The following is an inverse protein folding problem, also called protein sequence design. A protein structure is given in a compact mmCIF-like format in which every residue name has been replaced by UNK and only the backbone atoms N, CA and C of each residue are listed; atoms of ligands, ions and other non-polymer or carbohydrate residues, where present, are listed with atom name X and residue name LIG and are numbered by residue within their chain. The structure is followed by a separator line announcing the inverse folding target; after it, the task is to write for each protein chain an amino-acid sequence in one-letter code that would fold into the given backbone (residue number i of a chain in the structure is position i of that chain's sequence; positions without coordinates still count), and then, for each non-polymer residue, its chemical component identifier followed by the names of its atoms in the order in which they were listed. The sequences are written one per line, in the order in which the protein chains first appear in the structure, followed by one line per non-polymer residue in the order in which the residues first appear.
data_IF_621913273879
#
_entry.id   IF_621913273879
#
_cell.length_a   1.000
_cell.length_b   1.000
_cell.length_c   1.000
_cell.angle_alpha   90.00
_cell.angle_beta   90.00
_cell.angle_gamma   90.00
#
_symmetry.space_group_name_H-M   'P 1'
#
loop_
_entity.id
_entity.type
_entity.pdbx_description
1 polymer ?
#
# COMPACT_ATOMS: atom_id res chain seq x y z
N UNK A 1 -42.45 -39.84 -20.54
CA UNK A 1 -42.64 -39.07 -19.25
C UNK A 1 -41.66 -39.14 -18.30
N UNK A 2 -41.72 -40.60 -18.08
CA UNK A 2 -40.61 -40.55 -17.09
C UNK A 2 -38.97 -40.13 -17.79
N UNK A 3 -38.61 -40.89 -18.98
CA UNK A 3 -37.62 -40.46 -19.72
C UNK A 3 -37.26 -39.23 -20.04
N UNK A 4 -38.03 -38.54 -20.33
CA UNK A 4 -38.05 -37.11 -20.28
C UNK A 4 -36.92 -36.09 -18.88
N UNK A 5 -38.29 -36.25 -17.95
CA UNK A 5 -38.01 -35.74 -16.40
C UNK A 5 -36.73 -36.44 -16.25
N UNK A 6 -35.74 -37.67 -16.42
CA UNK A 6 -34.38 -38.16 -16.33
C UNK A 6 -33.22 -37.59 -16.96
N UNK A 7 -33.81 -36.83 -18.31
CA UNK A 7 -33.06 -36.20 -18.72
C UNK A 7 -33.25 -34.76 -18.19
N UNK A 8 -33.72 -34.49 -18.24
CA UNK A 8 -33.64 -32.39 -17.31
C UNK A 8 -32.74 -32.71 -16.61
N UNK A 9 -33.13 -33.87 -15.28
CA UNK A 9 -32.46 -34.24 -14.00
C UNK A 9 -31.26 -33.78 -13.90
N UNK A 10 -30.65 -34.96 -15.20
CA UNK A 10 -29.26 -34.95 -15.53
C UNK A 10 -28.41 -33.82 -15.95
N UNK A 11 -29.45 -32.99 -16.96
CA UNK A 11 -28.83 -31.51 -17.34
C UNK A 11 -28.43 -30.81 -16.39
N UNK A 12 -29.73 -30.39 -15.60
CA UNK A 12 -29.31 -29.97 -13.84
C UNK A 12 -28.45 -30.02 -13.12
N UNK A 13 -28.15 -31.12 -12.93
CA UNK A 13 -27.04 -31.75 -12.18
C UNK A 13 -25.37 -31.77 -13.21
N UNK A 14 -25.35 -31.38 -14.09
CA UNK A 14 -24.19 -31.13 -15.08
C UNK A 14 -23.89 -29.77 -15.22
N UNK A 15 -25.21 -29.06 -15.01
CA UNK A 15 -25.27 -27.24 -14.99
C UNK A 15 -25.11 -27.39 -13.44
N UNK A 16 -25.03 -27.85 -12.35
CA UNK A 16 -24.88 -27.35 -10.94
C UNK A 16 -23.48 -27.80 -10.61
N UNK A 17 -23.05 -28.74 -11.44
CA UNK A 17 -21.50 -29.53 -11.32
C UNK A 17 -20.24 -28.30 -12.00
N UNK A 18 -20.41 -27.70 -12.93
CA UNK A 18 -19.75 -26.96 -13.47
C UNK A 18 -19.72 -25.89 -13.12
N UNK A 19 -21.03 -25.87 -12.07
CA UNK A 19 -21.29 -24.63 -11.55
C UNK A 19 -20.07 -24.32 -9.63
N UNK A 20 -20.16 -25.62 -9.16
CA UNK A 20 -19.12 -26.12 -8.39
C UNK A 20 -17.59 -25.95 -8.41
N UNK A 21 -17.27 -26.34 -9.88
CA UNK A 21 -15.86 -26.12 -10.21
C UNK A 21 -15.56 -24.76 -9.75
N UNK A 22 -15.92 -24.09 -10.56
CA UNK A 22 -15.94 -22.50 -10.57
C UNK A 22 -15.37 -21.63 -9.18
N UNK A 23 -15.53 -22.31 -8.12
CA UNK A 23 -15.26 -21.80 -6.67
C UNK A 23 -13.92 -22.27 -6.81
N UNK A 24 -12.89 -21.78 -7.40
CA UNK A 24 -11.68 -21.74 -7.35
C UNK A 24 -11.15 -20.89 -6.34
N UNK A 25 -10.92 -21.10 -4.80
CA UNK A 25 -10.08 -20.15 -4.01
C UNK A 25 -10.28 -18.53 -4.27
N UNK A 26 -11.96 -18.53 -3.92
CA UNK A 26 -11.90 -17.21 -3.00
C UNK A 26 -11.73 -17.86 -1.51
N UNK A 27 -10.36 -18.10 -1.27
CA UNK A 27 -10.19 -17.80 0.00
C UNK A 27 -9.84 -16.69 0.12
N UNK A 28 -10.98 -16.28 1.23
CA UNK A 28 -10.55 -15.26 2.37
C UNK A 28 -9.40 -15.36 2.88
N UNK A 29 -8.13 -15.52 2.00
CA UNK A 29 -6.80 -15.07 2.61
C UNK A 29 -6.89 -13.99 3.94
N UNK A 30 -6.97 -15.10 5.15
CA UNK A 30 -7.75 -14.65 6.32
C UNK A 30 -7.04 -13.63 7.43
N UNK A 31 -8.07 -12.67 7.80
CA UNK A 31 -8.15 -11.67 8.72
C UNK A 31 -6.98 -12.08 9.79
N UNK A 32 -6.03 -13.23 10.29
CA UNK A 32 -5.64 -13.64 11.55
C UNK A 32 -4.37 -12.68 11.67
N UNK A 33 -3.27 -12.76 11.06
CA UNK A 33 -2.13 -12.29 11.08
C UNK A 33 -2.26 -10.79 10.31
N UNK A 34 -2.88 -10.60 9.29
CA UNK A 34 -3.27 -9.66 8.00
C UNK A 34 -4.06 -8.37 9.27
N UNK A 35 -4.72 -8.63 10.23
CA UNK A 35 -5.66 -7.99 10.97
C UNK A 35 -4.59 -6.63 11.20
N UNK A 36 -3.69 -6.75 11.97
CA UNK A 36 -2.74 -5.77 12.34
C UNK A 36 -2.70 -5.14 11.40
N UNK A 37 -1.85 -5.12 10.52
CA UNK A 37 -1.23 -4.47 8.72
C UNK A 37 -2.09 -3.67 8.41
N UNK A 38 -4.01 -4.84 8.45
CA UNK A 38 -4.63 -4.14 7.59
C UNK A 38 -5.51 -2.86 7.77
N UNK A 39 -5.70 -2.88 9.82
CA UNK A 39 -6.07 -2.08 10.12
C UNK A 39 -4.85 -0.86 10.23
N UNK A 40 -3.60 -0.86 10.36
CA UNK A 40 -2.50 0.07 10.45
C UNK A 40 -2.53 0.75 9.26
N UNK A 41 -2.28 -0.04 8.17
CA UNK A 41 -2.81 0.86 6.30
C UNK A 41 -4.06 1.01 6.26
N UNK A 42 -4.71 0.91 6.73
CA UNK A 42 -6.46 1.28 6.37
C UNK A 42 -6.49 2.73 7.10
N UNK A 43 -5.86 3.20 8.61
CA UNK A 43 -5.67 4.13 8.83
C UNK A 43 -4.75 5.43 8.44
N UNK A 44 -3.53 4.68 7.80
CA UNK A 44 -2.67 5.44 7.09
C UNK A 44 -3.23 5.81 5.99
N UNK A 45 -3.73 5.27 4.91
CA UNK A 45 -4.66 5.62 4.15
C UNK A 45 -5.28 6.96 4.09
N UNK A 46 -5.82 6.96 4.92
CA UNK A 46 -6.46 7.86 5.19
C UNK A 46 -5.90 9.56 5.44
N UNK A 47 -4.55 8.84 6.01
CA UNK A 47 -3.77 10.18 6.96
C UNK A 47 -3.01 11.00 5.53
N UNK A 48 -2.60 9.53 4.48
CA UNK A 48 -1.65 10.23 3.32
C UNK A 48 -2.72 10.13 1.91
N UNK A 49 -4.26 10.49 2.19
CA UNK A 49 -5.01 10.44 1.24
C UNK A 49 -5.06 9.64 0.14
N UNK A 50 -4.62 8.33 0.63
CA UNK A 50 -4.76 7.15 -0.86
C UNK A 50 -6.26 6.84 -0.64
N UNK A 51 -6.63 6.13 -1.63
CA UNK A 51 -8.10 5.93 -2.27
C UNK A 51 -8.14 4.38 -1.44
N UNK A 52 -9.99 4.30 -0.60
CA UNK A 52 -9.80 3.36 -0.46
C UNK A 52 -10.47 2.24 -1.14
N UNK A 53 -9.07 1.11 -1.81
CA UNK A 53 -9.59 -0.07 -2.79
C UNK A 53 -10.94 -0.44 -2.78
N UNK A 54 -10.87 -1.38 -1.84
CA UNK A 54 -12.15 -2.20 -1.47
C UNK A 54 -12.95 -1.49 -1.66
N UNK A 55 -13.82 -0.03 -1.51
CA UNK A 55 -14.80 1.04 -1.60
C UNK A 55 -14.38 1.78 -2.97
N UNK A 56 -13.72 1.46 -4.02
CA UNK A 56 -13.74 2.36 -5.31
C UNK A 56 -14.31 1.47 -5.68
N UNK A 57 -15.13 2.53 -6.78
CA UNK A 57 -15.82 2.21 -7.98
C UNK A 57 -15.09 1.45 -9.24
N UNK A 58 -13.47 1.79 -9.27
CA UNK A 58 -12.44 1.14 -10.37
C UNK A 58 -12.16 -0.51 -10.60
N UNK A 59 -12.51 -0.73 -11.76
CA UNK A 59 -13.01 -2.19 -12.09
C UNK A 59 -11.48 -2.63 -12.39
N UNK A 60 -10.55 -2.47 -12.05
CA UNK A 60 -9.06 -3.32 -11.62
C UNK A 60 -8.41 -1.87 -10.88
N UNK A 61 -7.74 -2.37 -9.44
CA UNK A 61 -6.82 -1.43 -9.25
C UNK A 61 -5.92 -2.23 -8.13
N UNK A 62 -4.55 -1.78 -8.43
CA UNK A 62 -3.60 -2.33 -7.86
C UNK A 62 -2.77 -1.05 -6.84
N UNK A 63 -2.24 -1.31 -5.76
CA UNK A 63 -1.36 -0.21 -5.04
C UNK A 63 0.00 -1.36 -3.88
N UNK A 64 0.98 -0.69 -4.45
CA UNK A 64 2.11 -1.08 -3.32
C UNK A 64 2.39 -0.31 -3.10
N UNK A 65 2.50 -0.61 -0.93
CA UNK A 65 3.22 0.26 -0.24
C UNK A 65 4.37 -0.15 -0.08
N UNK A 66 5.21 0.46 -0.82
CA UNK A 66 6.74 0.31 -1.02
C UNK A 66 7.22 1.17 0.58
N UNK A 67 8.39 0.87 1.46
CA UNK A 67 8.85 2.06 2.25
C UNK A 67 8.59 2.87 2.54
N UNK A 68 8.63 4.16 1.88
CA UNK A 68 8.61 5.80 1.72
C UNK A 68 7.82 6.15 1.00
N UNK A 69 6.94 5.38 -0.06
CA UNK A 69 6.35 5.34 -0.89
C UNK A 69 4.68 4.74 -1.44
N UNK A 70 3.71 5.14 -1.98
CA UNK A 70 2.60 4.44 -1.86
C UNK A 70 2.34 4.28 -3.51
N UNK A 71 2.56 3.79 -4.34
CA UNK A 71 2.01 3.26 -5.59
C UNK A 71 0.58 2.94 -5.56
N UNK A 72 0.42 4.06 -6.58
CA UNK A 72 -1.19 3.74 -7.19
C UNK A 72 -0.92 3.12 -8.90
N UNK A 73 -1.95 2.20 -8.86
CA UNK A 73 -2.27 1.88 -10.69
C UNK A 73 -3.97 1.43 -10.37
N UNK A 74 -4.50 1.55 -11.31
CA UNK A 74 -5.72 1.89 -12.03
C UNK A 74 -6.59 1.50 -13.14
N UNK A 75 -7.54 1.00 -13.49
CA UNK A 75 -8.32 0.70 -14.50
C UNK A 75 -9.69 0.83 -14.27
N UNK A 76 -9.97 1.89 -15.63
CA UNK A 76 -11.61 1.87 -15.16
C UNK A 76 -12.35 2.15 -16.72
N UNK A 77 -12.66 0.91 -16.87
CA UNK A 77 -13.29 1.19 -18.43
C UNK A 77 -11.92 1.48 -19.50
N UNK A 78 -12.01 2.51 -20.40
CA UNK A 78 -11.09 2.94 -21.37
C UNK A 78 -9.85 3.63 -20.45
N UNK A 79 -10.21 4.09 -19.62
CA UNK A 79 -9.28 4.81 -18.53
C UNK A 79 -8.02 4.21 -17.56
N UNK A 80 -7.06 4.70 -18.12
CA UNK A 80 -5.56 3.94 -17.11
C UNK A 80 -5.22 5.17 -16.63
N UNK A 81 -4.92 5.20 -15.42
CA UNK A 81 -4.34 6.36 -14.41
C UNK A 81 -3.31 5.60 -13.25
N UNK A 82 -2.93 6.41 -12.57
CA UNK A 82 -1.91 6.27 -11.02
C UNK A 82 -1.65 7.45 -10.78
N UNK A 83 -0.71 7.00 -9.38
CA UNK A 83 -0.35 7.68 -8.35
C UNK A 83 1.05 7.51 -7.99
N UNK A 84 2.03 8.39 -7.35
CA UNK A 84 2.87 8.02 -6.82
C UNK A 84 2.93 9.18 -5.07
N UNK A 85 2.52 8.45 -4.14
CA UNK A 85 2.16 9.41 -3.16
C UNK A 85 3.25 9.43 -2.11
N UNK A 86 4.26 10.34 -2.05
CA UNK A 86 5.15 10.37 -0.59
C UNK A 86 4.75 10.68 0.39
N UNK A 87 5.24 10.50 1.75
CA UNK A 87 4.68 11.03 2.89
C UNK A 87 5.86 10.78 3.61
N UNK A 88 5.48 11.97 4.88
CA UNK A 88 5.98 11.88 6.21
C UNK A 88 5.51 12.20 7.32
N UNK A 89 5.73 11.91 8.53
CA UNK A 89 4.76 12.19 9.86
C UNK A 89 6.08 13.16 10.70
N UNK A 90 5.36 13.91 11.09
CA UNK A 90 6.31 14.77 12.13
C UNK A 90 6.82 14.26 13.18
N UNK A 91 8.14 13.65 13.31
CA UNK A 91 8.55 13.61 14.61
C UNK A 91 8.57 14.03 15.59
N UNK A 92 8.26 14.36 16.56
CA UNK A 92 7.55 14.87 17.96
C UNK A 92 8.46 14.68 19.51
N UNK A 93 9.53 15.01 19.38
CA UNK A 93 10.81 14.41 21.08
C UNK A 93 9.29 14.28 22.37
N UNK A 94 10.19 13.28 22.98
CA UNK A 94 9.89 13.44 24.42
C UNK A 94 9.08 14.16 25.40
N UNK A 95 8.09 13.80 25.58
CA UNK A 95 7.32 15.12 26.56
C UNK A 95 7.03 16.12 25.66
N UNK A 96 6.84 16.11 24.33
CA UNK A 96 5.77 17.08 24.09
C UNK A 96 4.82 16.52 23.59
N UNK A 97 3.90 17.12 23.18
CA UNK A 97 2.27 16.72 22.63
C UNK A 97 2.31 16.68 20.92
N UNK A 98 2.06 15.41 20.66
CA UNK A 98 1.95 14.72 19.29
C UNK A 98 1.19 16.35 18.07
N UNK A 99 1.37 16.60 16.93
CA UNK A 99 0.90 17.18 16.25
C UNK A 99 -0.30 16.50 15.20
N UNK A 100 0.43 15.23 15.03
CA UNK A 100 -0.26 14.38 13.60
C UNK A 100 -0.49 14.92 12.36
N UNK A 101 0.90 15.74 11.98
CA UNK A 101 1.35 16.53 10.93
C UNK A 101 2.10 15.46 9.74
N UNK A 102 1.18 15.51 8.90
CA UNK A 102 1.20 14.68 7.80
C UNK A 102 2.40 15.61 6.69
N UNK A 103 2.85 15.35 6.31
CA UNK A 103 3.06 16.19 4.53
C UNK A 103 3.46 15.01 3.69
N UNK A 104 2.93 15.10 2.83
CA UNK A 104 2.09 13.87 1.78
C UNK A 104 2.34 15.48 0.34
N UNK A 105 2.79 14.52 -0.71
CA UNK A 105 2.93 14.63 -1.88
C UNK A 105 2.58 13.31 -2.92
N UNK A 106 1.03 14.25 -3.60
CA UNK A 106 0.73 13.00 -4.35
C UNK A 106 0.76 13.34 -5.80
N UNK A 107 1.46 12.58 -6.81
CA UNK A 107 2.09 12.74 -7.75
C UNK A 107 1.38 12.32 -8.81
N UNK A 108 0.70 12.37 -10.28
CA UNK A 108 -0.13 11.61 -11.25
C UNK A 108 0.53 11.17 -11.86
N UNK A 109 0.86 9.97 -12.35
CA UNK A 109 1.48 9.08 -13.30
C UNK A 109 0.84 9.34 -14.56
N UNK A 110 1.72 9.03 -15.69
CA UNK A 110 1.26 9.37 -17.10
C UNK A 110 1.06 7.93 -17.21
N UNK A 111 0.11 7.89 -18.50
CA UNK A 111 -0.11 6.85 -18.86
C UNK A 111 0.52 5.89 -19.13
N UNK A 112 2.18 6.25 -19.70
CA UNK A 112 3.32 5.23 -20.48
C UNK A 112 4.06 4.76 -18.99
N UNK A 113 4.07 5.73 -17.99
CA UNK A 113 4.14 5.31 -17.24
C UNK A 113 3.78 4.03 -16.51
N UNK A 114 2.26 4.59 -16.45
CA UNK A 114 1.11 3.09 -16.15
C UNK A 114 0.83 1.97 -16.73
N UNK A 115 1.52 2.09 -17.82
CA UNK A 115 1.82 0.87 -18.78
C UNK A 115 2.43 -0.25 -18.53
N UNK A 116 4.00 0.55 -18.12
CA UNK A 116 5.41 0.22 -17.92
C UNK A 116 5.02 -0.74 -16.33
N UNK A 117 4.50 -0.25 -15.37
CA UNK A 117 3.61 -0.50 -13.86
C UNK A 117 3.09 -1.43 -13.89
N UNK A 118 2.25 -1.68 -15.32
CA UNK A 118 1.17 -3.06 -15.16
C UNK A 118 1.95 -4.18 -16.00
N UNK A 119 3.65 -3.73 -17.13
CA UNK A 119 4.58 -4.84 -17.77
C UNK A 119 4.87 -5.73 -16.43
N UNK A 120 5.18 -4.83 -15.34
CA UNK A 120 6.08 -5.16 -14.01
C UNK A 120 5.24 -6.25 -13.75
N UNK A 121 4.28 -5.40 -13.51
CA UNK A 121 2.92 -6.39 -12.05
C UNK A 121 3.24 -7.79 -12.97
N UNK A 122 2.87 -7.76 -14.33
CA UNK A 122 2.13 -8.72 -15.07
C UNK A 122 3.97 -9.86 -14.74
N UNK A 123 5.23 -9.40 -15.44
CA UNK A 123 6.26 -9.95 -16.30
C UNK A 123 6.94 -11.04 -14.46
N UNK A 124 6.65 -10.24 -13.01
CA UNK A 124 6.68 -11.20 -12.03
C UNK A 124 5.77 -11.94 -11.85
N UNK A 125 4.56 -11.66 -12.34
CA UNK A 125 3.39 -12.37 -11.63
C UNK A 125 2.81 -11.85 -10.47
N UNK A 126 2.46 -10.94 -9.50
CA UNK A 126 3.46 -10.78 -8.45
C UNK A 126 1.53 -10.84 -7.84
N UNK A 127 0.46 -10.43 -8.64
CA UNK A 127 -0.98 -10.73 -8.04
C UNK A 127 -1.22 -12.60 -8.06
N UNK A 128 -0.56 -13.44 -8.13
CA UNK A 128 -0.36 -14.45 -7.86
C UNK A 128 0.51 -14.90 -6.54
N UNK A 129 1.04 -13.90 -6.20
CA UNK A 129 2.07 -14.36 -5.03
C UNK A 129 1.44 -14.21 -3.59
N UNK A 130 1.06 -15.29 -3.14
CA UNK A 130 0.08 -15.41 -1.92
C UNK A 130 1.00 -14.58 -0.45
N UNK A 131 0.36 -14.09 0.22
CA UNK A 131 1.22 -13.55 1.54
C UNK A 131 2.18 -14.21 2.38
N UNK A 132 3.11 -13.67 2.72
CA UNK A 132 4.42 -14.16 3.32
C UNK A 132 4.21 -15.31 4.71
N UNK A 133 3.07 -15.15 5.32
CA UNK A 133 2.52 -16.17 6.06
C UNK A 133 2.44 -17.67 5.43
N UNK A 134 2.06 -17.56 4.26
CA UNK A 134 1.69 -18.63 3.52
C UNK A 134 2.96 -19.08 2.42
N UNK A 135 4.33 -18.45 2.43
CA UNK A 135 5.35 -19.14 1.85
C UNK A 135 6.08 -19.35 2.00
N UNK A 136 6.64 -21.07 2.35
CA UNK A 136 7.18 -21.65 3.21
C UNK A 136 8.67 -20.99 3.57
N UNK A 137 9.46 -20.96 4.48
CA UNK A 137 10.84 -20.55 4.79
C UNK A 137 10.44 -18.60 4.71
N UNK A 138 9.56 -18.39 4.88
CA UNK A 138 9.60 -16.93 4.95
C UNK A 138 9.57 -16.42 6.60
N UNK A 139 10.59 -16.23 7.22
CA UNK A 139 10.60 -15.41 8.53
C UNK A 139 9.91 -14.46 9.17
N UNK A 140 9.20 -13.75 10.06
CA UNK A 140 9.43 -12.31 10.34
C UNK A 140 10.46 -11.89 11.04
N UNK A 141 11.27 -10.77 10.72
CA UNK A 141 12.17 -9.94 11.42
C UNK A 141 11.89 -9.19 12.58
N UNK A 142 12.63 -8.24 13.57
CA UNK A 142 11.92 -7.39 14.64
C UNK A 142 11.96 -6.04 13.83
N UNK A 143 13.61 -5.87 13.10
CA UNK A 143 13.58 -4.48 12.29
C UNK A 143 13.46 -4.80 10.70
N UNK A 144 12.99 -3.62 10.07
CA UNK A 144 12.69 -4.21 8.66
C UNK A 144 11.98 -3.78 7.63
N UNK A 145 11.39 -3.59 6.69
CA UNK A 145 10.74 -2.29 5.68
C UNK A 145 9.32 -3.95 5.71
N UNK A 146 8.00 -3.53 6.10
CA UNK A 146 7.25 -4.12 5.52
C UNK A 146 6.53 -3.39 4.51
N UNK A 147 6.34 -4.12 3.07
CA UNK A 147 5.58 -4.41 2.10
C UNK A 147 4.43 -4.84 1.48
N UNK A 148 3.57 -3.56 1.65
CA UNK A 148 2.12 -3.94 1.31
C UNK A 148 1.61 -4.51 -0.01
N UNK A 149 1.20 -5.29 -0.39
CA UNK A 149 0.47 -5.46 -2.06
C UNK A 149 -1.14 -5.66 -1.70
N UNK A 150 -1.80 -4.41 -2.39
CA UNK A 150 -3.49 -4.48 -2.52
C UNK A 150 -3.55 -4.84 -3.82
N UNK A 151 -4.76 -5.54 -3.99
CA UNK A 151 -5.22 -5.76 -5.66
C UNK A 151 -6.45 -6.11 -5.68
N UNK A 152 -7.27 -5.33 -6.52
CA UNK A 152 -8.94 -5.29 -7.06
C UNK A 152 -8.87 -5.86 -8.04
N UNK A 153 -9.43 -6.42 -8.33
CA UNK A 153 -10.04 -7.15 -9.68
C UNK A 153 -11.45 -7.14 -9.58
N UNK A 154 -12.41 -6.39 -10.10
CA UNK A 154 -13.75 -6.20 -10.08
C UNK A 154 -13.68 -5.87 -8.74
N UNK A 155 -14.82 -7.07 -8.10
CA UNK A 155 -15.22 -7.24 -6.34
C UNK A 155 -14.52 -8.29 -5.66
N UNK A 156 -13.23 -8.29 -6.25
CA UNK A 156 -12.14 -9.46 -5.01
C UNK A 156 -11.22 -8.54 -5.28
N UNK A 157 -11.15 -7.82 -3.47
CA UNK A 157 -10.02 -7.33 -3.10
C UNK A 157 -9.13 -8.08 -2.12
N UNK A 158 -7.97 -8.35 -2.54
CA UNK A 158 -7.10 -8.77 -1.99
C UNK A 158 -5.85 -8.06 -1.00
N UNK A 159 -5.47 -8.21 0.03
CA UNK A 159 -4.64 -7.56 1.31
C UNK A 159 -3.37 -8.34 1.25
N UNK A 160 -2.28 -8.34 1.05
CA UNK A 160 -1.12 -9.09 0.91
C UNK A 160 -0.17 -8.41 1.19
N UNK A 161 1.20 -8.89 2.98
CA UNK A 161 1.63 -8.15 3.65
C UNK A 161 3.03 -9.20 3.72
N UNK A 162 4.33 -8.57 3.34
CA UNK A 162 5.61 -9.28 3.00
C UNK A 162 7.04 -8.40 3.86
N UNK A 163 7.36 -8.99 4.64
CA UNK A 163 8.34 -8.61 5.13
C UNK A 163 9.74 -8.65 4.63
N UNK A 164 10.34 -7.72 4.69
CA UNK A 164 11.98 -7.62 4.44
C UNK A 164 12.40 -8.87 3.11
N UNK A 165 12.11 -8.99 1.86
CA UNK A 165 12.82 -9.88 1.38
C UNK A 165 14.02 -10.20 1.17
N UNK A 166 15.16 -9.46 1.02
CA UNK A 166 16.31 -9.39 1.15
C UNK A 166 17.02 -10.16 2.03
N UNK A 167 16.11 -10.01 3.32
CA UNK A 167 17.09 -11.47 4.67
C UNK A 167 16.14 -12.45 4.38
N UNK A 168 15.72 -12.69 2.86
CA UNK A 168 15.43 -14.02 3.18
C UNK A 168 16.15 -15.30 2.35
N UNK A 169 16.62 -15.90 2.83
CA UNK A 169 17.59 -16.85 2.48
C UNK A 169 16.78 -18.02 1.72
N UNK A 170 17.21 -18.52 0.58
CA UNK A 170 16.39 -19.59 0.08
C UNK A 170 14.99 -19.35 -0.19
N UNK A 171 14.21 -18.17 -0.17
CA UNK A 171 12.93 -18.21 -0.85
C UNK A 171 12.87 -17.89 -1.86
N UNK A 172 12.52 -18.47 -2.85
CA UNK A 172 12.70 -17.42 -4.49
C UNK A 172 11.65 -16.67 -4.84
N UNK A 173 10.14 -16.63 -3.84
CA UNK A 173 9.62 -15.39 -3.93
C UNK A 173 9.97 -14.03 -3.53
N UNK A 174 10.87 -14.57 -2.20
CA UNK A 174 11.30 -13.04 -2.32
C UNK A 174 12.48 -12.37 -2.50
N UNK A 175 13.24 -13.23 -3.84
CA UNK A 175 14.23 -13.03 -4.78
C UNK A 175 13.22 -12.31 -5.91
N UNK A 176 11.81 -12.92 -6.24
CA UNK A 176 11.05 -12.41 -7.55
C UNK A 176 10.65 -11.01 -6.67
N UNK A 177 10.28 -11.09 -5.47
CA UNK A 177 9.52 -9.51 -4.97
C UNK A 177 10.89 -8.64 -5.01
N UNK A 178 12.00 -9.17 -4.00
CA UNK A 178 13.08 -7.82 -4.64
C UNK A 178 13.37 -7.48 -6.06
N UNK A 179 13.54 -8.72 -7.00
CA UNK A 179 13.10 -7.67 -8.13
C UNK A 179 11.98 -6.93 -9.20
N UNK A 180 10.62 -7.26 -8.16
CA UNK A 180 9.94 -6.28 -8.63
C UNK A 180 9.69 -5.06 -7.58
N UNK A 181 10.08 -4.88 -6.85
CA UNK A 181 10.00 -3.67 -6.06
C UNK A 181 11.23 -2.73 -7.04
N UNK A 182 12.36 -3.07 -7.00
CA UNK A 182 13.18 -2.78 -7.60
C UNK A 182 12.99 -1.97 -9.08
N UNK A 183 12.43 -3.00 -9.84
CA UNK A 183 12.00 -2.61 -11.16
C UNK A 183 11.00 -1.63 -11.32
N UNK A 184 9.50 -1.49 -10.10
CA UNK A 184 8.95 -0.97 -9.87
C UNK A 184 9.22 0.30 -9.57
N UNK A 185 10.96 0.56 -8.75
CA UNK A 185 11.06 1.76 -8.10
C UNK A 185 12.11 2.33 -9.51
N UNK A 186 13.09 1.64 -10.27
CA UNK A 186 13.46 2.81 -11.62
C UNK A 186 12.15 3.25 -12.60
N UNK A 187 10.76 1.99 -12.29
CA UNK A 187 9.89 2.85 -13.70
C UNK A 187 8.75 3.96 -12.96
N UNK A 188 8.95 4.24 -11.76
CA UNK A 188 8.59 5.65 -11.49
C UNK A 188 9.51 6.75 -11.26
N UNK A 189 10.82 6.49 -11.54
CA UNK A 189 11.43 7.45 -11.47
C UNK A 189 11.57 7.54 -9.67
N UNK A 190 11.39 6.59 -8.82
CA UNK A 190 11.17 6.92 -7.51
C UNK A 190 12.63 7.85 -6.91
N UNK A 191 13.91 7.63 -7.13
CA UNK A 191 15.00 8.04 -6.43
C UNK A 191 15.12 9.62 -6.91
N UNK A 192 14.27 9.99 -7.95
CA UNK A 192 14.73 11.36 -8.84
C UNK A 192 13.43 12.07 -7.69
N UNK A 193 12.06 11.32 -7.87
CA UNK A 193 11.21 12.06 -7.20
C UNK A 193 11.16 12.74 -6.11
N UNK A 194 11.77 11.54 -5.12
CA UNK A 194 12.21 11.46 -3.68
C UNK A 194 13.45 12.46 -2.99
N UNK A 195 14.12 12.83 -4.04
CA UNK A 195 15.17 13.80 -3.65
C UNK A 195 14.21 15.55 -3.88
N UNK A 196 13.59 15.39 -4.69
CA UNK A 196 12.60 16.96 -4.68
C UNK A 196 11.46 16.70 -3.45
N UNK A 197 11.05 15.56 -2.75
CA UNK A 197 10.11 15.37 -1.97
C UNK A 197 10.80 15.84 -0.55
N UNK A 198 12.50 15.31 -0.23
CA UNK A 198 12.82 15.30 1.08
C UNK A 198 13.34 16.51 1.01
N UNK A 199 13.51 17.28 -0.11
CA UNK A 199 14.21 18.63 0.31
C UNK A 199 12.81 19.85 0.48
N UNK A 200 11.81 19.39 0.13
CA UNK A 200 10.52 20.09 0.48
C UNK A 200 9.77 20.02 1.82
N UNK A 201 10.39 19.26 3.01
CA UNK A 201 9.89 18.46 3.76
C UNK A 201 9.96 19.80 4.70
N UNK A 202 8.75 20.00 5.27
CA UNK A 202 8.54 21.51 6.10
C UNK A 202 9.10 21.20 7.82
N UNK A 203 9.79 20.34 8.11
CA UNK A 203 9.63 19.33 9.25
C UNK A 203 11.05 19.43 9.69
N UNK A 204 11.08 19.29 11.16
CA UNK A 204 12.89 19.74 11.51
C UNK A 204 13.10 18.04 11.51
N UNK A 205 12.33 17.20 12.19
CA UNK A 205 12.67 15.96 12.29
C UNK A 205 11.15 15.32 11.74
N UNK A 206 11.24 14.00 11.46
CA UNK A 206 10.37 13.56 10.90
C UNK A 206 10.52 11.74 10.60
N UNK A 207 9.85 10.82 10.69
CA UNK A 207 9.26 9.62 10.06
C UNK A 207 8.45 9.14 8.98
N UNK A 208 8.53 8.03 8.30
CA UNK A 208 7.72 7.07 7.76
C UNK A 208 6.91 6.04 7.79
N UNK A 209 6.70 5.98 9.61
CA UNK A 209 5.52 4.83 9.84
C UNK A 209 6.67 4.01 10.57
N UNK A 210 8.12 4.08 10.09
CA UNK A 210 9.06 3.52 10.40
C UNK A 210 9.88 3.63 11.89
N UNK A 211 10.56 3.07 12.86
CA UNK A 211 11.43 3.31 13.70
C UNK A 211 12.19 4.53 13.46
N UNK A 212 12.68 4.59 12.27
CA UNK A 212 13.85 5.71 11.73
C UNK A 212 13.37 7.06 11.91
N UNK A 213 13.95 7.82 12.59
CA UNK A 213 13.68 9.05 12.77
C UNK A 213 14.78 10.08 11.77
N UNK A 214 14.59 10.87 10.51
CA UNK A 214 15.22 11.60 10.03
C UNK A 214 15.19 13.51 10.59
N UNK A 215 16.30 13.57 11.05
CA UNK A 215 16.54 15.19 11.16
C UNK A 215 17.13 15.92 10.26
N UNK A 216 16.97 17.28 9.93
CA UNK A 216 17.72 18.23 8.93
C UNK A 216 18.83 19.14 10.23
N UNK A 217 19.59 19.17 9.42
CA UNK A 217 20.79 19.67 10.15
C UNK A 217 20.31 21.42 10.30
N UNK A 218 20.15 22.12 11.39
CA UNK A 218 19.76 23.89 10.87
C UNK A 218 20.54 24.47 12.38
N UNK A 219 20.70 25.55 11.98
CA UNK A 219 20.93 26.65 12.89
C UNK A 219 19.74 26.54 13.90
N UNK A 220 20.21 27.45 15.50
CA UNK A 220 19.66 27.52 16.30
C UNK A 220 18.50 28.26 16.20
N UNK A 221 18.26 29.15 15.69
CA UNK A 221 17.39 30.29 15.19
C UNK A 221 16.36 29.41 14.47
N UNK A 222 16.83 28.42 13.37
CA UNK A 222 15.48 27.71 12.43
C UNK A 222 15.08 26.99 13.23
N UNK A 223 15.53 26.19 14.21
CA UNK A 223 15.12 25.37 14.95
C UNK A 223 13.81 26.16 16.09
N UNK A 224 14.37 27.02 16.59
CA UNK A 224 13.70 28.40 17.49
C UNK A 224 12.50 28.53 16.38
N UNK A 225 12.22 28.94 15.36
CA UNK A 225 11.36 29.15 14.82
C UNK A 225 10.58 28.27 14.29
N UNK A 226 10.89 26.83 13.82
CA UNK A 226 10.25 25.36 13.29
C UNK A 226 9.30 25.36 15.12
N UNK A 227 9.90 25.20 16.18
CA UNK A 227 10.22 25.22 17.68
C UNK A 227 7.77 26.02 17.44
N UNK A 228 8.56 27.62 17.29
CA UNK A 228 6.86 28.42 17.68
C UNK A 228 6.12 28.38 16.26
N UNK A 229 6.62 27.63 14.81
CA UNK A 229 5.63 27.33 14.06
C UNK A 229 4.45 25.80 14.26
N UNK A 230 5.28 25.00 15.11
CA UNK A 230 4.65 23.51 15.55
C UNK A 230 3.91 24.20 16.77
N UNK A 231 4.28 25.39 18.08
CA UNK A 231 2.95 25.60 18.76
C UNK A 231 2.01 26.46 18.47
N UNK A 232 2.28 27.70 17.63
CA UNK A 232 0.92 28.15 16.79
C UNK A 232 -0.06 27.12 15.94
N UNK A 233 0.72 25.88 15.36
CA UNK A 233 -0.35 25.04 14.84
C UNK A 233 -0.87 23.83 16.05
N UNK A 234 -0.86 23.73 16.89
CA UNK A 234 -1.10 23.05 18.44
C UNK A 234 -2.09 23.73 18.82
N UNK A 235 -1.67 25.47 18.99
CA UNK A 235 -2.76 26.07 19.53
C UNK A 235 -3.93 26.60 18.26
N UNK A 236 -3.54 26.23 17.03
CA UNK A 236 -4.88 26.43 16.21
C UNK A 236 -6.06 24.99 16.10
N UNK A 237 -5.30 24.07 16.09
CA UNK A 237 -5.74 22.60 16.32
C UNK A 237 -6.60 22.45 17.29
N UNK A 238 -6.17 22.76 18.38
CA UNK A 238 -7.09 23.09 19.81
C UNK A 238 -8.35 23.65 19.93
N UNK A 239 -8.20 25.11 19.24
CA UNK A 239 -9.65 25.90 18.70
C UNK A 239 -10.01 24.80 17.88
N UNK A 240 -9.59 24.53 17.00
CA UNK A 240 -10.84 23.55 15.86
C UNK A 240 -11.21 22.55 16.68
N UNK A 241 -11.13 21.64 17.50
CA UNK A 241 -11.33 20.87 18.51
C UNK A 241 -12.72 21.32 19.42
N UNK A 242 -12.46 22.26 19.47
CA UNK A 242 -13.18 22.90 20.72
C UNK A 242 -14.38 23.51 19.85
N UNK A 243 -14.57 23.48 18.91
CA UNK A 243 -16.09 23.61 18.18
C UNK A 243 -16.61 22.46 17.51
N UNK A 244 -17.57 22.14 18.47
CA UNK A 244 -18.19 20.65 18.21
C UNK A 244 -19.70 21.32 18.86
#
# INVERSE_FOLDING_TARGET
MKSVIAILIIAILVILSTSAAGQSFAQKDSIGIDDFWYKYYSELRKRVGAEDIEKSVKSEFFRAWLNEVVLEVWRNESKLGGSLIHWVEEYIPDGEEATDRYFVVKDDLDSLTCVKILHVIDKFRIRKMPSSQYINGWENGFDGIEYIIEDKIKNNYKFKNYWTPSVQVNVPEADILEKFIKELMIVVNEKERSKYFYASIPFHSWMNGGATIASRVVTHGEAMRMKQERNRYRRLKKKHLLVK
#
